data_IF_512874777475
#
_entry.id   IF_512874777475
#
_cell.length_a   1.000
_cell.length_b   1.000
_cell.length_c   1.000
_cell.angle_alpha   90.00
_cell.angle_beta   90.00
_cell.angle_gamma   90.00
#
_symmetry.space_group_name_H-M   'P 1'
#
loop_
_entity.id
_entity.type
_entity.pdbx_description
1 polymer ?
#
# COMPACT_ATOMS: atom_id res chain seq x y z
N UNK A 1 -5.59 21.64 -13.27
CA UNK A 1 -4.26 22.93 -13.59
C UNK A 1 -4.29 23.94 -11.83
N UNK A 2 -4.62 23.55 -11.05
CA UNK A 2 -4.48 24.65 -10.11
C UNK A 2 -3.73 24.44 -8.71
N UNK A 3 -3.55 23.01 -8.50
CA UNK A 3 -2.50 22.81 -7.43
C UNK A 3 -1.23 22.41 -8.11
N UNK A 4 -0.54 22.61 -9.18
CA UNK A 4 0.53 22.02 -9.69
C UNK A 4 2.17 22.85 -9.11
N UNK A 5 1.91 23.59 -8.39
CA UNK A 5 2.90 24.40 -7.86
C UNK A 5 2.72 24.85 -6.33
N UNK A 6 3.64 24.29 -5.36
CA UNK A 6 2.99 24.84 -3.79
C UNK A 6 3.37 26.24 -4.16
N UNK A 7 2.76 27.09 -3.52
CA UNK A 7 2.76 28.66 -2.99
C UNK A 7 3.94 28.65 -2.85
N UNK A 8 4.43 29.73 -3.92
CA UNK A 8 6.21 30.35 -3.83
C UNK A 8 5.75 30.81 -1.96
N UNK A 9 6.64 30.74 -1.35
CA UNK A 9 7.17 30.87 -0.18
C UNK A 9 7.90 32.54 -0.53
N UNK A 10 7.56 33.37 0.40
CA UNK A 10 7.44 35.07 -0.62
C UNK A 10 9.15 34.99 0.53
N UNK A 11 9.71 34.69 -0.25
CA UNK A 11 11.25 35.34 0.59
C UNK A 11 11.68 36.79 0.39
N UNK A 12 11.29 37.37 1.60
CA UNK A 12 11.54 39.05 2.16
C UNK A 12 13.32 38.44 1.98
N UNK A 13 13.80 39.67 0.93
CA UNK A 13 15.33 39.43 1.08
C UNK A 13 16.12 39.69 2.51
N UNK A 14 17.13 39.01 2.46
CA UNK A 14 18.26 38.90 3.00
C UNK A 14 18.68 38.05 4.33
N UNK A 15 19.68 36.79 3.57
CA UNK A 15 20.53 36.36 4.01
C UNK A 15 21.07 35.06 3.97
N UNK A 16 22.15 34.96 2.95
CA UNK A 16 23.16 34.09 2.70
C UNK A 16 23.69 33.46 3.72
N UNK A 17 23.18 32.39 4.57
CA UNK A 17 23.26 31.40 5.64
C UNK A 17 23.24 29.46 4.51
N UNK A 18 25.04 29.10 4.21
CA UNK A 18 25.27 27.95 4.04
C UNK A 18 24.72 27.44 5.41
N UNK A 19 23.24 26.65 4.37
CA UNK A 19 23.00 25.41 6.02
C UNK A 19 22.86 24.02 4.46
N UNK A 20 24.29 24.02 5.07
CA UNK A 20 25.25 22.17 4.80
C UNK A 20 24.91 21.92 6.11
N UNK A 21 23.38 21.33 6.04
CA UNK A 21 23.30 20.35 7.26
C UNK A 21 22.81 19.47 7.22
N UNK A 22 23.16 18.10 7.21
CA UNK A 22 23.00 17.09 6.93
C UNK A 22 21.60 16.62 7.25
N UNK A 23 21.60 16.26 5.37
CA UNK A 23 19.91 15.18 5.41
C UNK A 23 20.26 13.65 6.08
N UNK A 24 20.27 14.01 7.58
CA UNK A 24 19.89 12.26 8.11
C UNK A 24 18.93 12.05 7.49
N UNK A 25 18.89 10.50 7.32
CA UNK A 25 17.46 9.90 7.42
C UNK A 25 15.90 10.65 7.63
N UNK A 26 15.46 11.19 6.74
CA UNK A 26 14.05 11.66 6.96
C UNK A 26 13.63 9.98 7.21
N UNK A 27 13.29 9.61 8.77
CA UNK A 27 12.58 8.40 9.10
C UNK A 27 11.58 8.79 8.74
N UNK A 28 10.48 8.17 7.53
CA UNK A 28 9.33 8.39 7.20
C UNK A 28 8.98 7.77 8.63
N UNK A 29 7.90 8.00 8.98
CA UNK A 29 6.76 7.69 9.85
C UNK A 29 5.98 6.58 8.66
N UNK A 30 6.15 5.04 8.87
CA UNK A 30 5.39 4.23 8.15
C UNK A 30 3.98 3.57 8.59
N UNK A 31 2.80 4.72 8.06
CA UNK A 31 2.04 5.05 8.62
C UNK A 31 0.58 3.45 7.46
N UNK A 32 0.09 2.79 8.40
CA UNK A 32 -0.73 1.58 7.62
C UNK A 32 -1.85 2.75 6.71
N UNK A 33 -1.57 2.90 5.82
CA UNK A 33 -2.56 3.91 5.26
C UNK A 33 -2.94 4.22 3.88
N UNK A 34 -4.61 4.78 3.40
CA UNK A 34 -4.55 4.70 2.25
C UNK A 34 -4.72 3.56 1.15
N UNK A 35 -6.00 2.56 1.85
CA UNK A 35 -5.74 1.26 1.45
C UNK A 35 -6.58 1.56 0.12
N UNK A 36 -7.62 2.23 -0.20
CA UNK A 36 -8.31 2.73 -1.77
C UNK A 36 -7.40 3.56 -2.41
N UNK A 37 -6.45 4.04 -1.78
CA UNK A 37 -5.22 4.89 -2.46
C UNK A 37 -4.26 4.18 -3.13
N UNK A 38 -3.99 3.61 -2.58
CA UNK A 38 -2.91 1.82 -3.14
C UNK A 38 -3.43 1.54 -4.27
N UNK A 39 -4.83 0.89 -4.12
CA UNK A 39 -5.05 0.41 -4.93
C UNK A 39 -5.56 1.01 -6.57
N UNK A 40 -5.96 2.40 -6.30
CA UNK A 40 -6.20 3.89 -7.31
C UNK A 40 -4.67 3.71 -8.04
N UNK A 41 -3.52 3.82 -7.33
CA UNK A 41 -2.01 4.10 -7.64
C UNK A 41 -1.84 3.20 -8.61
N UNK A 42 -2.13 1.43 -8.05
CA UNK A 42 -1.52 0.61 -8.60
C UNK A 42 -2.36 0.09 -9.82
N UNK A 43 -3.62 0.62 -10.07
CA UNK A 43 -4.73 0.39 -11.22
C UNK A 43 -4.09 1.62 -12.24
N UNK A 44 -3.67 3.08 -11.90
CA UNK A 44 -3.17 3.77 -13.20
C UNK A 44 -1.60 2.91 -13.68
N UNK A 45 -0.80 2.41 -13.11
CA UNK A 45 0.46 2.16 -13.70
C UNK A 45 -0.22 1.45 -15.04
N UNK A 46 -0.42 0.79 -15.27
CA UNK A 46 -0.63 -0.19 -16.46
C UNK A 46 -0.79 0.77 -17.81
N UNK A 47 -1.41 1.84 -17.03
CA UNK A 47 -1.40 2.88 -18.45
C UNK A 47 -0.07 4.08 -18.54
N UNK A 48 0.70 4.32 -17.87
CA UNK A 48 2.04 4.57 -17.98
C UNK A 48 3.49 4.09 -18.75
N UNK A 49 3.01 2.63 -18.34
CA UNK A 49 4.07 1.78 -18.80
C UNK A 49 3.84 1.78 -20.19
N UNK A 50 5.43 1.85 -20.75
CA UNK A 50 5.60 1.74 -22.37
C UNK A 50 5.04 0.19 -22.75
N UNK A 51 3.96 0.11 -23.58
CA UNK A 51 3.13 -1.36 -23.69
C UNK A 51 4.40 -1.79 -25.08
N UNK A 52 4.85 -0.82 -25.87
CA UNK A 52 5.66 -1.94 -26.98
C UNK A 52 6.96 -2.51 -26.66
N UNK A 53 7.41 -1.26 -25.42
CA UNK A 53 8.68 -2.29 -24.87
C UNK A 53 8.48 -3.07 -23.52
N UNK A 54 6.97 -3.16 -22.73
CA UNK A 54 7.06 -3.88 -21.91
C UNK A 54 5.46 -4.65 -21.60
N UNK A 55 5.38 -4.84 -23.23
CA UNK A 55 4.03 -5.48 -23.46
C UNK A 55 3.95 -6.55 -22.29
N UNK A 56 4.31 -7.68 -22.14
CA UNK A 56 3.63 -8.47 -21.29
C UNK A 56 3.60 -8.33 -19.81
N UNK A 57 4.49 -7.01 -19.68
CA UNK A 57 4.53 -6.79 -18.16
C UNK A 57 2.80 -5.88 -18.04
N UNK A 58 2.86 -5.02 -19.10
CA UNK A 58 1.26 -4.20 -18.99
C UNK A 58 -0.18 -5.21 -19.24
N UNK A 59 0.35 -6.66 -19.60
CA UNK A 59 -1.08 -7.64 -20.33
C UNK A 59 -1.22 -8.67 -18.88
N UNK A 60 0.14 -8.70 -17.84
CA UNK A 60 -0.70 -8.93 -16.55
C UNK A 60 -0.45 -8.21 -15.74
N UNK A 61 -0.15 -6.87 -15.84
CA UNK A 61 -0.98 -6.15 -14.85
C UNK A 61 -2.46 -5.77 -14.98
N UNK A 62 -3.10 -5.58 -16.16
CA UNK A 62 -4.60 -5.97 -16.75
C UNK A 62 -5.14 -7.16 -16.17
N UNK A 63 -4.62 -8.28 -16.74
CA UNK A 63 -5.10 -9.16 -16.70
C UNK A 63 -5.36 -10.38 -15.29
N UNK A 64 -4.39 -9.81 -14.58
CA UNK A 64 -4.09 -10.22 -13.18
C UNK A 64 -4.18 -9.06 -12.70
N UNK A 65 -5.49 -8.09 -12.09
CA UNK A 65 -5.06 -7.00 -11.87
C UNK A 65 -5.95 -7.38 -10.23
N UNK A 66 -6.76 -7.88 -9.79
CA UNK A 66 -6.78 -9.24 -8.27
C UNK A 66 -5.36 -8.99 -7.65
N UNK A 67 -4.56 -9.90 -8.86
CA UNK A 67 -3.39 -9.99 -7.70
C UNK A 67 -2.39 -8.51 -7.56
N UNK A 68 -2.44 -7.69 -8.25
CA UNK A 68 -1.66 -6.46 -8.45
C UNK A 68 -2.22 -5.91 -7.17
N UNK A 69 -3.60 -5.35 -7.44
CA UNK A 69 -4.45 -4.42 -6.07
C UNK A 69 -4.40 -5.24 -4.81
N UNK A 70 -4.67 -6.53 -4.48
CA UNK A 70 -3.93 -7.20 -3.05
C UNK A 70 -2.60 -7.02 -3.02
N UNK A 71 -1.69 -7.49 -4.19
CA UNK A 71 0.13 -7.05 -3.55
C UNK A 71 -0.24 -5.47 -2.63
N UNK A 72 -0.69 -4.64 -3.53
CA UNK A 72 -0.83 -3.09 -3.37
C UNK A 72 -1.30 -3.24 -1.80
N UNK A 73 -2.22 -4.50 -1.34
CA UNK A 73 -2.05 -3.82 0.02
C UNK A 73 -1.64 -4.48 1.14
N UNK A 74 -1.08 -5.47 0.60
CA UNK A 74 -0.20 -6.40 1.22
C UNK A 74 0.72 -5.61 2.25
N UNK A 75 1.79 -4.81 2.08
CA UNK A 75 2.24 -4.55 3.20
C UNK A 75 2.08 -3.95 4.37
N UNK A 76 0.51 -3.63 4.51
CA UNK A 76 -0.37 -3.31 5.43
C UNK A 76 -1.00 -4.22 6.71
N UNK A 77 -0.52 -5.48 5.93
CA UNK A 77 -1.25 -6.71 6.81
C UNK A 77 -0.89 -6.81 8.35
N UNK A 78 0.87 -6.34 8.53
CA UNK A 78 1.47 -6.48 9.96
C UNK A 78 0.58 -5.45 10.61
N UNK A 79 0.39 -4.28 10.05
CA UNK A 79 -0.65 -2.97 11.29
C UNK A 79 -1.76 -3.66 11.77
N UNK A 80 -2.25 -4.69 10.51
CA UNK A 80 -3.37 -5.17 11.25
C UNK A 80 -3.84 -6.10 12.64
N UNK A 81 -2.43 -6.11 12.79
CA UNK A 81 -2.17 -7.48 13.73
C UNK A 81 -1.28 -6.93 14.88
N UNK A 82 -0.99 -5.38 15.12
CA UNK A 82 -0.11 -4.78 15.78
C UNK A 82 1.61 -5.06 15.66
N UNK A 83 1.94 -5.84 14.51
CA UNK A 83 3.10 -6.02 14.37
C UNK A 83 4.03 -5.17 13.39
N UNK A 84 3.81 -3.99 14.05
CA UNK A 84 4.42 -3.11 13.61
C UNK A 84 6.36 -2.85 12.91
N UNK A 85 6.94 -3.93 13.54
CA UNK A 85 8.48 -4.05 12.82
C UNK A 85 8.63 -4.89 11.99
N UNK A 86 7.04 -6.26 11.75
CA UNK A 86 7.16 -6.76 10.39
C UNK A 86 6.34 -6.19 9.29
N UNK A 87 4.88 -5.11 9.87
CA UNK A 87 5.14 -4.36 8.90
C UNK A 87 5.87 -3.11 7.85
N UNK A 88 6.98 -2.55 8.96
CA UNK A 88 7.91 -1.79 8.35
C UNK A 88 8.96 -2.44 7.58
N UNK A 89 9.18 -3.51 7.70
CA UNK A 89 9.86 -4.31 7.18
C UNK A 89 9.42 -4.78 5.87
N UNK A 90 8.13 -4.84 5.76
CA UNK A 90 7.50 -5.40 4.45
C UNK A 90 7.27 -4.23 3.52
N UNK A 91 7.69 -3.17 3.99
CA UNK A 91 7.24 -1.71 3.17
C UNK A 91 8.72 -1.58 2.51
N UNK A 92 9.87 -1.78 3.72
CA UNK A 92 11.33 -1.59 2.57
C UNK A 92 11.66 -2.07 1.68
N UNK A 93 12.85 -1.59 1.11
CA UNK A 93 12.78 -2.03 -0.39
C UNK A 93 13.63 -3.61 0.49
N UNK A 94 14.50 -3.89 1.46
CA UNK A 94 15.37 -5.17 1.46
C UNK A 94 14.10 -6.02 1.49
N UNK A 95 12.83 -6.08 1.58
CA UNK A 95 11.71 -6.93 1.57
C UNK A 95 11.38 -7.08 -0.35
N UNK A 96 11.04 -6.44 -0.68
CA UNK A 96 10.72 -5.79 -2.25
C UNK A 96 12.03 -6.56 -2.99
N UNK A 97 13.14 -6.25 -2.79
CA UNK A 97 14.42 -6.86 -3.15
C UNK A 97 14.62 -8.27 -3.33
N UNK A 98 14.11 -8.48 -1.96
CA UNK A 98 13.89 -9.94 -1.37
C UNK A 98 13.28 -11.01 -2.22
N UNK A 99 11.98 -10.48 -2.00
CA UNK A 99 11.35 -10.87 -3.12
C UNK A 99 11.51 -11.34 -4.86
N UNK A 100 11.56 -9.98 -5.26
CA UNK A 100 12.60 -10.22 -6.61
C UNK A 100 13.27 -11.03 -7.01
N UNK A 101 14.05 -11.01 -6.48
CA UNK A 101 15.41 -12.21 -6.26
C UNK A 101 14.99 -13.55 -5.76
N UNK A 102 14.22 -13.65 -4.83
CA UNK A 102 12.99 -14.72 -5.18
C UNK A 102 12.40 -15.87 -6.39
N UNK A 103 11.27 -14.14 -6.59
CA UNK A 103 10.75 -14.59 -7.72
C UNK A 103 11.91 -14.98 -9.42
N UNK A 104 12.87 -14.19 -9.46
CA UNK A 104 13.74 -14.73 -10.41
C UNK A 104 14.54 -16.01 -10.22
N UNK A 105 14.63 -16.31 -9.02
CA UNK A 105 15.04 -17.69 -8.79
C UNK A 105 14.16 -19.06 -9.23
N UNK A 106 13.13 -18.82 -8.34
CA UNK A 106 12.26 -19.85 -8.29
C UNK A 106 11.43 -20.21 -9.69
N UNK A 107 11.32 -18.99 -9.88
CA UNK A 107 9.94 -18.67 -11.44
C UNK A 107 10.59 -18.22 -12.63
N UNK A 108 12.15 -18.68 -12.94
CA UNK A 108 12.42 -18.31 -14.62
C UNK A 108 11.75 -18.02 -15.60
N UNK A 109 11.79 -16.68 -16.28
CA UNK A 109 10.53 -16.82 -17.07
C UNK A 109 11.38 -17.89 -18.15
N UNK A 110 10.37 -18.37 -19.13
CA UNK A 110 8.81 -17.92 -19.59
C UNK A 110 8.00 -18.57 -18.47
N UNK A 111 6.98 -17.35 -17.78
CA UNK A 111 6.17 -17.57 -16.48
C UNK A 111 4.90 -18.54 -16.96
N UNK A 112 4.40 -19.56 -16.57
CA UNK A 112 3.36 -19.95 -16.42
C UNK A 112 2.32 -19.52 -15.66
N UNK A 113 1.30 -19.38 -15.92
CA UNK A 113 -0.38 -18.70 -15.29
C UNK A 113 -0.28 -18.65 -13.53
N UNK A 114 0.45 -19.61 -12.81
CA UNK A 114 0.59 -19.23 -11.92
C UNK A 114 1.74 -18.56 -11.36
N UNK A 115 2.88 -18.56 -11.64
CA UNK A 115 3.84 -17.75 -11.72
C UNK A 115 4.23 -16.46 -11.87
N UNK A 116 2.83 -16.35 -13.43
CA UNK A 116 2.52 -14.58 -13.65
C UNK A 116 1.79 -14.01 -12.23
N UNK A 117 1.18 -14.75 -11.49
CA UNK A 117 0.49 -14.29 -10.37
C UNK A 117 1.14 -13.37 -9.60
N UNK A 118 2.36 -14.71 -9.22
CA UNK A 118 3.36 -14.06 -8.18
C UNK A 118 4.01 -12.94 -8.71
N UNK A 119 4.54 -12.66 -9.93
CA UNK A 119 5.16 -11.43 -10.56
C UNK A 119 4.34 -10.38 -10.31
N UNK A 120 2.55 -10.28 -10.74
CA UNK A 120 1.59 -9.69 -10.36
C UNK A 120 1.70 -8.84 -9.10
N UNK A 121 1.63 -10.02 -8.06
CA UNK A 121 1.68 -9.54 -7.00
C UNK A 121 2.78 -8.59 -5.97
N UNK A 122 3.76 -9.26 -6.86
CA UNK A 122 5.52 -8.31 -6.13
C UNK A 122 5.55 -6.57 -7.20
N UNK A 123 4.97 -6.58 -8.38
CA UNK A 123 3.96 -5.26 -9.00
C UNK A 123 3.13 -4.52 -8.07
N UNK A 124 2.53 -5.09 -7.69
CA UNK A 124 1.73 -4.13 -6.02
C UNK A 124 2.43 -4.20 -5.45
N UNK A 125 3.19 -4.93 -4.58
CA UNK A 125 4.01 -4.71 -3.89
C UNK A 125 5.17 -3.85 -3.80
N UNK A 126 5.76 -3.52 -4.45
CA UNK A 126 6.12 -2.67 -5.15
C UNK A 126 5.74 -1.15 -5.19
N UNK A 127 4.50 -1.26 -6.20
CA UNK A 127 3.34 0.02 -5.96
C UNK A 127 3.25 0.65 -4.84
N UNK A 128 2.98 -0.17 -3.74
CA UNK A 128 2.86 0.70 -2.87
C UNK A 128 3.96 1.05 -1.59
N UNK A 129 5.08 0.50 -1.85
CA UNK A 129 6.55 0.64 -1.16
C UNK A 129 6.78 1.82 -1.86
N UNK A 130 6.81 2.70 -3.33
CA UNK A 130 7.36 3.66 -3.70
C UNK A 130 6.10 4.64 -3.74
N UNK A 131 4.81 4.34 -3.53
CA UNK A 131 3.82 5.16 -2.99
C UNK A 131 3.97 5.70 -1.70
N UNK A 132 4.51 5.18 -1.09
CA UNK A 132 4.36 6.05 0.14
C UNK A 132 5.88 6.79 0.73
N UNK A 133 6.70 6.10 0.47
CA UNK A 133 8.18 7.05 -0.14
C UNK A 133 7.64 8.56 -0.98
N UNK A 134 6.82 8.81 -1.58
CA UNK A 134 6.82 9.79 -2.25
C UNK A 134 5.42 10.62 -1.71
N UNK A 135 4.34 9.83 -1.46
CA UNK A 135 2.77 9.83 -0.57
C UNK A 135 3.44 10.90 0.77
N UNK A 136 3.76 10.03 1.67
CA UNK A 136 3.95 11.06 2.80
C UNK A 136 5.41 12.28 3.20
N UNK A 137 6.39 12.05 2.16
CA UNK A 137 7.05 13.21 2.11
C UNK A 137 5.97 14.67 1.15
N UNK A 138 5.55 14.05 0.73
CA UNK A 138 4.52 14.87 -0.81
C UNK A 138 3.47 15.71 -0.07
N UNK A 139 2.43 15.01 -0.75
CA UNK A 139 1.02 15.01 -1.04
C UNK A 139 0.65 15.39 0.55
N UNK A 140 0.80 14.31 1.28
CA UNK A 140 0.31 14.13 2.83
C UNK A 140 0.77 15.04 3.38
N UNK A 141 2.48 15.92 3.53
CA UNK A 141 2.88 16.92 4.10
C UNK A 141 2.53 18.29 3.91
N UNK A 142 1.98 18.33 2.80
CA UNK A 142 1.25 19.74 2.03
C UNK A 142 -0.22 19.74 2.71
N UNK A 143 -0.91 18.32 2.39
CA UNK A 143 -2.33 18.08 3.33
C UNK A 143 -2.25 18.32 4.44
N UNK A 144 -1.70 17.89 5.17
CA UNK A 144 -1.33 18.39 6.84
C UNK A 144 -1.15 19.97 6.54
N UNK A 145 -0.38 20.81 6.10
CA UNK A 145 -0.16 22.36 5.89
C UNK A 145 -1.28 22.88 6.00
N UNK A 146 -1.75 22.96 4.54
CA UNK A 146 -3.25 23.16 4.06
C UNK A 146 -4.60 23.07 4.75
N UNK A 147 -4.81 21.95 4.88
CA UNK A 147 -6.42 21.56 5.94
C UNK A 147 -6.08 21.84 7.33
N UNK A 148 -4.88 21.55 7.88
CA UNK A 148 -4.58 21.83 9.38
C UNK A 148 -5.21 20.55 10.07
N UNK A 149 -5.35 19.15 9.45
CA UNK A 149 -5.80 18.03 9.91
C UNK A 149 -4.54 16.92 10.11
N UNK A 150 -4.79 16.19 10.68
CA UNK A 150 -3.74 15.00 11.49
C UNK A 150 -3.66 14.37 9.76
N UNK A 151 -2.50 13.71 10.03
CA UNK A 151 -2.23 12.41 9.30
C UNK A 151 -3.64 11.68 8.92
N UNK A 152 -3.98 10.41 9.83
CA UNK A 152 -4.86 9.72 9.89
C UNK A 152 -6.04 10.05 9.69
N UNK A 153 -6.59 11.24 9.60
CA UNK A 153 -8.03 11.76 8.89
C UNK A 153 -7.73 12.46 7.67
N UNK A 154 -6.62 13.11 7.14
CA UNK A 154 -6.21 12.76 5.42
C UNK A 154 -6.57 12.12 5.10
N UNK A 155 -5.74 11.18 5.23
CA UNK A 155 -5.78 9.45 4.53
C UNK A 155 -6.98 8.35 4.15
N UNK A 156 -7.76 8.74 5.73
CA UNK A 156 -9.05 8.08 5.83
C UNK A 156 -10.04 9.22 5.00
N UNK A 157 -9.80 10.27 4.48
CA UNK A 157 -10.42 11.25 3.49
C UNK A 157 -10.00 11.30 2.47
N UNK A 158 -8.86 10.97 1.96
CA UNK A 158 -8.58 10.63 0.60
C UNK A 158 -9.10 8.81 -0.14
N UNK A 159 -9.18 8.00 1.29
CA UNK A 159 -9.72 6.67 1.00
C UNK A 159 -11.16 7.19 0.49
N UNK A 160 -11.93 7.94 1.05
CA UNK A 160 -12.89 8.38 0.85
C UNK A 160 -13.58 8.94 -1.29
N UNK A 161 -12.36 9.75 -0.67
CA UNK A 161 -12.09 10.41 -2.15
C UNK A 161 -11.87 9.58 -3.27
N UNK A 162 -11.02 8.78 -3.19
CA UNK A 162 -10.40 7.71 -4.09
C UNK A 162 -12.15 6.68 -4.18
N UNK A 163 -12.24 5.68 -3.67
CA UNK A 163 -13.98 5.52 -3.27
C UNK A 163 -15.21 5.61 -4.48
N UNK A 164 -15.12 7.35 -3.82
CA UNK A 164 -16.39 7.53 -4.87
C UNK A 164 -16.04 8.61 -6.10
N UNK A 165 -14.91 8.97 -6.46
CA UNK A 165 -14.61 9.67 -7.46
C UNK A 165 -13.86 8.85 -8.43
N UNK A 166 -13.38 7.62 -7.76
CA UNK A 166 -12.16 6.98 -8.71
C UNK A 166 -13.35 5.61 -9.47
N UNK A 167 -13.29 5.55 -8.08
CA UNK A 167 -14.31 4.28 -8.65
C UNK A 167 -13.83 3.19 -7.02
N UNK A 168 -14.38 1.66 -7.66
CA UNK A 168 -14.07 0.75 -6.44
C UNK A 168 -11.98 0.20 -6.62
N UNK A 169 -11.04 1.73 -6.67
CA UNK A 169 -10.38 1.21 -6.74
C UNK A 169 -9.83 -0.05 -5.92
N UNK A 170 -9.18 -1.41 -6.67
CA UNK A 170 -8.90 -2.62 -6.15
C UNK A 170 -9.73 -3.67 -5.57
N UNK A 171 -11.46 -3.21 -5.58
CA UNK A 171 -11.82 -4.34 -4.49
C UNK A 171 -12.17 -5.44 -5.59
N UNK A 172 -11.41 -6.53 -5.56
CA UNK A 172 -11.78 -7.69 -6.07
C UNK A 172 -13.01 -8.35 -5.17
N UNK A 173 -13.91 -9.26 -6.22
CA UNK A 173 -14.26 -10.76 -5.59
C UNK A 173 -13.61 -11.74 -4.44
N UNK A 174 -12.26 -11.62 -5.01
CA UNK A 174 -11.20 -12.56 -4.47
C UNK A 174 -9.79 -11.94 -4.08
N UNK A 175 -9.24 -11.89 -3.04
CA UNK A 175 -8.26 -11.12 -3.15
C UNK A 175 -7.14 -12.28 -3.16
N UNK A 176 -6.23 -12.69 -3.51
CA UNK A 176 -5.31 -13.82 -3.77
C UNK A 176 -3.84 -13.41 -3.16
N UNK A 177 -3.44 -13.99 -2.40
CA UNK A 177 -2.52 -13.98 -1.38
C UNK A 177 -1.22 -15.32 -1.64
N UNK A 178 -0.22 -14.58 -2.00
CA UNK A 178 1.02 -16.06 -1.92
C UNK A 178 1.73 -16.23 -0.66
N UNK A 179 0.75 -16.93 0.15
CA UNK A 179 1.20 -16.66 1.72
C UNK A 179 2.52 -17.40 1.56
N UNK A 180 2.77 -18.93 0.98
CA UNK A 180 3.89 -19.63 0.76
C UNK A 180 5.51 -19.01 0.46
N UNK A 181 4.62 -18.06 -0.64
CA UNK A 181 6.29 -17.34 -0.89
C UNK A 181 6.53 -16.16 -0.36
N UNK A 182 5.76 -15.39 0.08
CA UNK A 182 5.79 -15.13 1.29
C UNK A 182 6.38 -14.94 2.31
N UNK A 183 6.26 -16.24 3.08
CA UNK A 183 7.23 -17.14 4.16
C UNK A 183 8.47 -17.47 3.73
N UNK A 184 8.59 -17.65 2.36
CA UNK A 184 9.62 -18.07 2.28
C UNK A 184 10.69 -16.48 2.09
N UNK A 185 10.15 -15.12 1.74
CA UNK A 185 10.67 -14.05 1.64
C UNK A 185 10.95 -13.28 3.23
N UNK A 186 9.77 -13.94 3.87
CA UNK A 186 9.99 -13.62 5.16
C UNK A 186 11.70 -14.55 5.61
N UNK A 187 11.25 -15.63 5.78
CA UNK A 187 12.84 -16.33 5.89
C UNK A 187 14.62 -15.60 5.85
N UNK A 188 14.22 -15.53 4.41
CA UNK A 188 15.41 -15.12 3.82
C UNK A 188 15.59 -13.71 3.97
N UNK A 189 14.84 -12.78 4.51
CA UNK A 189 15.32 -11.23 5.45
C UNK A 189 15.33 -11.54 6.89
N UNK A 190 15.50 -12.87 7.45
CA UNK A 190 15.78 -13.45 8.79
C UNK A 190 14.22 -13.37 9.61
N UNK A 191 13.36 -13.39 9.64
CA UNK A 191 11.96 -13.40 10.17
C UNK A 191 11.14 -14.38 10.09
N UNK A 192 11.71 -16.11 10.49
CA UNK A 192 11.04 -17.08 9.51
C UNK A 192 10.27 -17.66 10.86
N UNK A 193 9.74 -16.65 11.68
CA UNK A 193 9.03 -16.40 12.85
C UNK A 193 7.48 -16.32 12.21
N UNK A 194 7.41 -15.44 11.07
CA UNK A 194 5.99 -14.81 10.24
C UNK A 194 5.73 -16.37 9.75
N UNK A 195 4.29 -16.64 10.42
CA UNK A 195 3.43 -17.41 9.87
C UNK A 195 2.41 -16.90 8.79
N UNK A 196 2.32 -18.15 8.06
CA UNK A 196 1.13 -18.23 6.82
C UNK A 196 -0.45 -17.42 7.70
N UNK A 197 -0.83 -17.61 9.19
CA UNK A 197 -1.79 -17.47 9.83
C UNK A 197 -2.10 -16.36 9.89
N UNK A 198 -0.57 -15.67 10.72
CA UNK A 198 -0.51 -14.14 10.63
C UNK A 198 -0.52 -13.50 9.17
N UNK A 199 -0.24 -13.67 9.06
CA UNK A 199 -0.64 -13.09 7.19
C UNK A 199 -1.71 -12.94 6.91
N UNK A 200 -2.83 -14.59 6.88
CA UNK A 200 -3.62 -14.45 6.63
C UNK A 200 -5.10 -13.60 7.43
N UNK A 201 -4.84 -13.54 8.45
CA UNK A 201 -5.19 -13.14 9.82
C UNK A 201 -4.98 -11.55 9.42
N UNK A 202 -4.31 -11.01 9.46
CA UNK A 202 -3.64 -9.34 8.96
C UNK A 202 -4.36 -8.79 7.79
N UNK A 203 -4.24 -9.82 6.79
CA UNK A 203 -4.95 -9.33 5.13
C UNK A 203 -6.27 -9.32 5.29
N UNK A 204 -7.12 -10.33 6.33
CA UNK A 204 -8.11 -10.33 6.96
C UNK A 204 -8.77 -9.06 7.04
N UNK A 205 -7.94 -8.42 7.87
CA UNK A 205 -8.25 -7.55 9.32
C UNK A 205 -8.07 -6.12 7.46
N UNK A 206 -7.16 -5.70 7.00
CA UNK A 206 -7.07 -5.24 6.16
C UNK A 206 -8.28 -4.78 4.98
N UNK A 207 -8.89 -6.34 4.55
CA UNK A 207 -10.15 -6.48 3.74
C UNK A 207 -11.37 -6.02 4.37
N UNK A 208 -11.14 -6.39 5.57
CA UNK A 208 -12.32 -5.65 6.69
C UNK A 208 -12.21 -4.17 6.31
N UNK A 209 -11.02 -3.91 6.87
CA UNK A 209 -11.22 -1.98 6.72
C UNK A 209 -11.45 -1.11 5.50
N UNK A 210 -10.96 -2.31 4.43
CA UNK A 210 -11.32 -1.54 2.95
C UNK A 210 -12.54 -1.63 2.80
N UNK A 211 -13.50 -3.01 3.08
CA UNK A 211 -14.73 -3.06 3.25
C UNK A 211 -16.06 -1.58 3.92
N UNK A 212 -15.15 -1.71 5.05
CA UNK A 212 -15.71 -0.57 5.93
C UNK A 212 -15.84 0.62 5.29
N UNK A 213 -14.29 1.12 4.67
CA UNK A 213 -14.17 2.32 4.11
C UNK A 213 -15.26 2.69 2.99
N UNK A 214 -15.68 1.45 2.45
CA UNK A 214 -16.51 1.56 1.14
C UNK A 214 -17.83 1.70 1.68
N UNK A 215 -17.96 1.14 2.83
CA UNK A 215 -19.87 1.29 3.39
C UNK A 215 -19.86 2.54 3.83
N UNK A 216 -19.09 3.21 4.24
CA UNK A 216 -19.14 4.85 4.90
C UNK A 216 -19.03 5.92 4.06
N UNK A 217 -17.94 5.32 3.47
CA UNK A 217 -17.74 6.60 2.12
C UNK A 217 -18.70 7.40 1.86
N UNK A 218 -19.77 7.33 0.91
CA UNK A 218 -20.72 7.48 0.34
C UNK A 218 -21.50 8.26 1.22
N UNK A 219 -21.98 8.19 2.75
CA UNK A 219 -21.76 9.35 4.16
C UNK A 219 -20.90 10.04 4.39
N UNK A 220 -19.91 9.76 4.30
CA UNK A 220 -18.63 10.80 4.64
C UNK A 220 -17.98 11.96 3.14
N UNK A 221 -18.73 11.00 2.20
CA UNK A 221 -17.94 12.20 0.87
C UNK A 221 -17.99 13.78 1.19
N UNK A 222 -19.37 14.09 1.24
CA UNK A 222 -19.67 15.57 1.05
C UNK A 222 -19.26 16.26 2.25
N UNK A 223 -19.31 15.96 3.45
CA UNK A 223 -18.76 16.35 4.91
C UNK A 223 -17.14 16.42 4.62
N UNK A 224 -16.59 15.12 4.33
CA UNK A 224 -14.97 15.14 4.06
C UNK A 224 -14.23 16.34 3.07
N UNK A 225 -15.02 16.16 2.11
CA UNK A 225 -14.73 17.36 0.55
C UNK A 225 -14.50 18.32 0.95
N UNK A 226 -16.16 19.23 1.90
CA UNK A 226 -16.30 20.12 1.71
C UNK A 226 -16.38 21.35 3.22
N UNK A 227 -16.01 20.32 4.05
CA UNK A 227 -15.59 20.71 5.60
C UNK A 227 -14.42 20.28 5.85
N UNK A 228 -13.91 19.13 5.74
CA UNK A 228 -12.89 18.41 6.95
C UNK A 228 -11.57 18.80 6.06
N UNK A 229 -11.76 18.38 4.33
CA UNK A 229 -10.33 18.14 3.75
C UNK A 229 -10.45 18.87 2.14
N UNK A 230 -10.95 20.40 2.28
CA UNK A 230 -11.15 21.05 0.92
C UNK A 230 -9.78 21.04 0.21
N UNK A 231 -8.83 21.18 0.96
CA UNK A 231 -7.76 21.18 0.00
C UNK A 231 -7.07 20.25 -0.71
N UNK A 232 -6.94 19.05 0.30
CA UNK A 232 -6.65 17.59 -0.30
C UNK A 232 -7.63 16.92 -1.14
N UNK A 233 -8.78 17.49 -1.14
CA UNK A 233 -9.79 17.05 -1.99
C UNK A 233 -9.35 17.45 -3.45
N UNK A 234 -8.74 18.44 -3.66
CA UNK A 234 -8.61 19.33 -4.90
C UNK A 234 -7.66 18.92 -5.74
N UNK A 235 -6.39 18.69 -4.55
CA UNK A 235 -5.06 17.95 -4.76
C UNK A 235 -4.89 16.77 -4.57
N UNK A 236 -5.47 16.03 -4.25
CA UNK A 236 -5.03 14.27 -4.25
C UNK A 236 -4.70 13.57 -5.30
N UNK A 237 -5.25 14.18 -6.55
CA UNK A 237 -4.61 13.17 -7.87
C UNK A 237 -3.30 14.22 -8.44
N UNK A 238 -3.51 15.17 -8.72
CA UNK A 238 -2.65 16.07 -9.48
C UNK A 238 -1.21 16.54 -8.64
N UNK A 239 -1.16 16.73 -7.14
CA UNK A 239 0.09 17.21 -6.71
C UNK A 239 1.33 16.92 -7.11
N UNK A 240 1.67 17.20 -7.28
CA UNK A 240 3.85 16.97 -7.36
C UNK A 240 4.28 17.87 -6.20
N UNK A 241 5.20 16.78 -5.32
CA UNK A 241 4.79 15.79 -5.55
C UNK A 241 4.17 14.57 -4.52
N UNK A 242 3.82 13.59 -5.03
CA UNK A 242 3.38 12.57 -3.90
C UNK A 242 1.47 12.18 -4.42
N UNK A 243 0.85 13.28 -5.33
CA UNK A 243 -0.53 12.77 -5.19
C UNK A 243 -0.53 11.41 -6.22
N UNK A 244 -1.52 10.99 -6.11
CA UNK A 244 -1.58 9.54 -6.76
C UNK A 244 -1.25 9.42 -7.84
N UNK A 245 -1.61 10.54 -9.14
CA UNK A 245 -0.90 10.43 -10.43
C UNK A 245 0.44 10.28 -10.02
N UNK A 246 0.81 11.00 -9.80
CA UNK A 246 2.75 11.74 -9.42
C UNK A 246 2.87 10.09 -8.93
N UNK A 247 2.52 9.26 -7.87
CA UNK A 247 2.75 8.28 -7.09
C UNK A 247 2.65 6.87 -8.14
N UNK A 248 1.78 7.12 -8.61
CA UNK A 248 1.56 5.94 -10.10
C UNK A 248 2.90 6.23 -11.27
N UNK A 249 3.42 7.27 -11.58
CA UNK A 249 4.77 7.26 -12.31
C UNK A 249 5.84 6.46 -11.80
N UNK A 250 6.36 6.95 -10.34
CA UNK A 250 7.06 6.45 -9.43
C UNK A 250 7.01 5.03 -9.52
N UNK A 251 5.93 4.42 -9.67
CA UNK A 251 5.50 2.96 -8.96
C UNK A 251 5.40 2.24 -10.64
N UNK A 252 5.50 2.69 -11.61
CA UNK A 252 5.93 2.31 -12.95
C UNK A 252 7.28 2.55 -13.17
N UNK A 253 7.67 3.30 -13.16
CA UNK A 253 8.93 3.42 -13.15
C UNK A 253 9.96 2.45 -12.58
N UNK A 254 9.81 1.77 -11.50
CA UNK A 254 10.23 0.98 -10.31
C UNK A 254 10.18 -0.68 -11.19
N UNK A 255 8.32 -0.74 -11.57
CA UNK A 255 8.15 -2.10 -11.82
C UNK A 255 8.87 -2.04 -13.53
N UNK A 256 8.76 -1.44 -14.01
CA UNK A 256 10.01 -1.63 -15.33
C UNK A 256 11.05 -2.13 -14.66
N UNK A 257 11.62 -1.24 -13.90
CA UNK A 257 13.09 -1.16 -13.61
C UNK A 257 13.36 -3.07 -12.82
N UNK A 258 12.27 -3.41 -12.43
CA UNK A 258 11.85 -4.63 -11.79
C UNK A 258 11.63 -5.74 -12.66
N UNK A 259 11.07 -5.84 -13.68
CA UNK A 259 10.65 -6.45 -14.94
C UNK A 259 11.96 -6.59 -15.23
N UNK A 260 12.44 -5.56 -16.36
CA UNK A 260 14.11 -5.66 -16.56
C UNK A 260 14.95 -6.67 -15.91
N UNK A 261 15.17 -6.25 -14.57
CA UNK A 261 15.80 -7.53 -13.56
C UNK A 261 15.31 -9.09 -13.97
N UNK A 262 14.11 -8.87 -13.82
CA UNK A 262 13.39 -10.05 -13.67
C UNK A 262 13.77 -11.15 -15.40
N UNK A 263 13.70 -10.22 -16.59
CA UNK A 263 13.86 -10.48 -17.31
C UNK A 263 15.70 -10.63 -18.23
N UNK A 264 15.94 -9.92 -17.60
CA UNK A 264 17.49 -10.11 -17.73
C UNK A 264 18.28 -11.01 -17.50
N UNK A 265 19.67 -11.35 -17.78
CA UNK A 265 20.38 -12.48 -17.11
C UNK A 265 20.90 -12.16 -16.12
N UNK A 266 21.45 -13.25 -15.24
CA UNK A 266 21.22 -12.74 -13.81
C UNK A 266 22.56 -11.97 -12.87
N UNK A 267 23.11 -11.20 -13.81
CA UNK A 267 24.45 -10.80 -13.98
C UNK A 267 23.62 -9.18 -14.83
N UNK A 268 22.65 -8.98 -15.43
CA UNK A 268 22.41 -7.75 -16.92
C UNK A 268 22.26 -6.70 -15.88
N UNK A 269 22.33 -5.40 -15.15
CA UNK A 269 21.70 -4.55 -14.31
C UNK A 269 21.21 -5.08 -13.22
N UNK A 270 21.65 -5.55 -12.33
CA UNK A 270 20.94 -5.31 -10.71
C UNK A 270 21.30 -3.80 -10.42
N UNK A 271 20.25 -3.01 -9.96
CA UNK A 271 20.45 -1.75 -9.57
C UNK A 271 21.53 -2.15 -8.46
N UNK A 272 22.69 -1.64 -7.72
CA UNK A 272 23.86 -1.84 -7.23
C UNK A 272 23.10 -2.35 -6.00
N UNK A 273 22.66 -3.58 -5.61
CA UNK A 273 22.44 -4.12 -4.45
C UNK A 273 23.56 -5.02 -3.74
N UNK A 274 24.70 -5.05 -3.69
CA UNK A 274 25.76 -5.27 -2.84
C UNK A 274 25.30 -6.07 -1.74
N UNK A 275 24.54 -7.67 -2.00
CA UNK A 275 24.82 -8.78 -0.77
C UNK A 275 25.93 -9.80 -0.79
N UNK A 276 27.04 -8.76 -0.39
CA UNK A 276 28.26 -9.31 -0.34
C UNK A 276 28.78 -8.43 1.18
N UNK A 277 28.15 -7.83 1.32
CA UNK A 277 28.50 -7.15 3.53
C UNK A 277 26.98 -6.82 3.83
N UNK A 278 26.24 -7.95 4.09
CA UNK A 278 25.02 -7.61 5.36
C UNK A 278 25.79 -6.80 6.35
N UNK A 279 25.80 -6.18 6.95
CA UNK A 279 25.44 -5.56 8.12
C UNK A 279 24.61 -6.11 8.55
N UNK A 280 24.53 -7.18 9.19
CA UNK A 280 23.86 -7.54 10.54
C UNK A 280 23.19 -6.32 11.08
N UNK A 281 21.90 -5.74 10.32
CA UNK A 281 21.34 -4.58 11.17
C UNK A 281 21.08 -5.14 12.49
N UNK A 282 21.66 -4.43 13.96
CA UNK A 282 21.35 -5.57 14.96
C UNK A 282 19.39 -4.82 14.61
N UNK A 283 19.27 -5.99 15.59
CA UNK A 283 18.07 -6.07 16.17
C UNK A 283 17.40 -5.24 17.12
N UNK A 284 17.99 -4.04 16.51
CA UNK A 284 18.25 -2.83 17.51
C UNK A 284 16.38 -2.09 17.41
N UNK A 285 15.37 -1.87 18.24
CA UNK A 285 14.12 -1.07 18.81
C UNK A 285 13.79 -0.51 17.28
N UNK A 286 13.36 -1.06 16.90
CA UNK A 286 12.04 -0.56 16.19
C UNK A 286 10.90 0.40 16.78
N UNK A 287 11.50 0.62 18.09
CA UNK A 287 10.09 1.11 19.46
C UNK A 287 10.73 2.68 19.55
N UNK A 288 9.85 3.47 17.87
CA UNK A 288 10.32 4.66 18.29
C UNK A 288 9.77 5.99 17.67
N UNK A 289 8.66 5.31 16.58
CA UNK A 289 7.97 6.76 16.82
C UNK A 289 6.20 5.67 16.56
N UNK A 290 5.37 6.21 17.26
CA UNK A 290 3.56 5.68 17.07
C UNK A 290 3.46 6.17 15.50
N UNK A 291 3.30 4.70 15.20
CA UNK A 291 2.64 4.75 13.84
C UNK A 291 1.55 5.24 14.00
N UNK A 292 0.50 5.99 13.21
CA UNK A 292 -0.45 5.96 12.78
C UNK A 292 -1.53 5.11 13.16
N UNK A 293 -2.52 4.46 13.07
CA UNK A 293 -2.87 3.23 12.90
C UNK A 293 -4.01 4.21 11.49
N UNK A 294 -4.16 3.49 10.44
CA UNK A 294 -5.33 3.89 9.77
C UNK A 294 -7.18 4.08 10.89
N UNK A 295 -7.96 4.87 10.00
CA UNK A 295 -9.37 4.65 11.49
C UNK A 295 -9.38 3.53 10.40
N UNK A 296 -9.87 3.00 9.23
CA UNK A 296 -10.21 2.15 8.49
C UNK A 296 -10.06 0.70 8.92
N UNK A 297 -8.01 0.79 9.08
CA UNK A 297 -8.14 -0.43 9.68
C UNK A 297 -8.17 -0.73 10.88
N UNK A 298 -8.29 -0.04 11.56
CA UNK A 298 -8.64 0.03 13.32
C UNK A 298 -10.28 -0.64 13.13
N UNK A 299 -10.88 0.36 12.54
CA UNK A 299 -12.39 -0.22 12.44
C UNK A 299 -12.31 -1.70 11.94
N UNK A 300 -11.68 -2.28 10.74
CA UNK A 300 -11.60 -3.33 10.36
C UNK A 300 -11.75 -4.51 11.20
N UNK A 301 -10.27 -4.27 12.16
CA UNK A 301 -10.14 -5.49 13.37
C UNK A 301 -10.84 -4.85 14.44
N UNK A 302 -11.67 -3.84 14.67
CA UNK A 302 -13.02 -4.25 15.77
C UNK A 302 -13.72 -4.73 14.86
N UNK A 303 -14.26 -4.71 13.86
CA UNK A 303 -15.33 -5.48 12.73
C UNK A 303 -15.03 -7.26 12.80
N UNK A 304 -13.95 -7.97 12.94
CA UNK A 304 -12.78 -9.28 12.81
C UNK A 304 -13.62 -9.02 14.43
N UNK A 305 -12.35 -8.47 15.27
CA UNK A 305 -12.43 -9.24 16.64
C UNK A 305 -13.52 -8.99 17.43
N UNK A 306 -14.71 -8.63 17.07
CA UNK A 306 -16.64 -8.36 17.59
C UNK A 306 -16.98 -9.58 17.05
N UNK A 307 -16.32 -10.17 16.43
CA UNK A 307 -17.06 -11.63 15.59
C UNK A 307 -18.49 -10.57 14.47
N UNK A 308 -18.17 -9.49 14.25
CA UNK A 308 -19.34 -8.75 13.51
C UNK A 308 -19.26 -9.12 11.82
N UNK A 309 -18.20 -8.74 11.54
CA UNK A 309 -17.41 -9.57 10.42
C UNK A 309 -16.79 -10.85 9.95
N UNK A 310 -16.90 -11.30 9.12
CA UNK A 310 -15.88 -12.59 8.89
C UNK A 310 -15.28 -12.48 7.23
N UNK A 311 -13.73 -12.78 7.12
CA UNK A 311 -13.76 -12.67 6.17
C UNK A 311 -12.98 -14.07 5.87
N UNK A 312 -14.41 -14.87 4.58
CA UNK A 312 -14.09 -16.26 4.55
C UNK A 312 -12.47 -16.22 3.83
N UNK A 313 -11.49 -17.56 3.86
CA UNK A 313 -10.57 -17.74 3.72
C UNK A 313 -10.28 -19.21 2.83
N UNK A 314 -10.28 -19.30 1.87
CA UNK A 314 -10.35 -21.14 0.92
C UNK A 314 -8.44 -20.85 0.31
N UNK A 315 -8.32 -22.07 0.96
CA UNK A 315 -6.55 -22.50 0.61
C UNK A 315 -6.99 -22.79 -0.91
N UNK A 316 -5.86 -22.29 -1.53
CA UNK A 316 -6.14 -22.38 -3.01
C UNK A 316 -4.95 -23.07 -3.67
N UNK A 317 -5.10 -24.34 -4.13
CA UNK A 317 -3.92 -25.82 -4.33
C UNK A 317 -4.41 -26.84 -4.86
N UNK A 318 -3.95 -27.33 -6.03
CA UNK A 318 -3.50 -28.56 -6.20
C UNK A 318 -2.77 -28.76 -7.72
N UNK A 319 -2.50 -27.52 -8.59
CA UNK A 319 -1.64 -27.68 -9.54
C UNK A 319 -0.78 -26.31 -9.58
N UNK A 320 0.31 -26.79 -9.48
CA UNK A 320 1.69 -25.58 -9.30
C UNK A 320 1.72 -24.18 -8.29
N UNK A 321 0.70 -23.87 -8.07
CA UNK A 321 0.35 -22.98 -6.99
C UNK A 321 0.47 -23.37 -5.54
N UNK A 322 0.99 -24.14 -5.47
CA UNK A 322 0.62 -25.39 -3.82
C UNK A 322 0.52 -24.72 -2.90
N UNK A 323 0.53 -23.15 -2.49
CA UNK A 323 0.73 -22.31 -1.19
C UNK A 323 -0.09 -20.97 -1.19
N UNK A 324 -1.26 -20.45 -1.90
CA UNK A 324 -1.80 -19.68 -2.09
C UNK A 324 -2.94 -19.36 -1.12
N UNK A 325 -3.50 -18.46 -0.92
CA UNK A 325 -4.90 -18.29 -0.19
C UNK A 325 -5.63 -17.62 -1.26
N UNK A 326 -6.92 -17.27 -0.85
CA UNK A 326 -7.48 -16.71 -1.40
C UNK A 326 -9.00 -16.25 -0.80
N UNK A 327 -8.68 -14.87 0.06
CA UNK A 327 -10.03 -14.51 0.75
C UNK A 327 -11.02 -13.96 0.05
N UNK A 328 -12.21 -14.24 0.47
CA UNK A 328 -13.68 -14.17 -0.28
C UNK A 328 -13.70 -12.29 0.22
N UNK A 329 -15.03 -11.95 -0.65
CA UNK A 329 -15.50 -11.26 0.41
C UNK A 329 -16.04 -11.02 1.24
N UNK A 330 -15.99 -9.92 2.09
CA UNK A 330 -16.37 -9.72 3.19
C UNK A 330 -17.94 -10.33 4.12
N UNK A 331 -17.85 -10.86 4.52
CA UNK A 331 -19.93 -11.29 5.70
C UNK A 331 -19.52 -10.52 6.64
N UNK A 332 -21.01 -9.75 6.84
CA UNK A 332 -21.41 -9.13 8.09
C UNK A 332 -22.34 -10.65 8.63
N UNK A 333 -21.74 -10.92 9.83
CA UNK A 333 -22.56 -11.80 10.79
C UNK A 333 -23.42 -10.96 11.67
N UNK A 334 -22.92 -9.86 12.31
CA UNK A 334 -23.97 -9.03 13.01
C UNK A 334 -24.11 -7.59 12.18
N UNK A 335 -25.45 -7.36 12.14
CA UNK A 335 -25.63 -6.13 10.95
C UNK A 335 -25.86 -4.74 11.98
N UNK A 336 -26.54 -5.48 13.41
CA UNK A 336 -26.54 -4.07 14.50
C UNK A 336 -24.94 -3.15 14.91
N UNK A 337 -23.89 -4.65 15.25
CA UNK A 337 -22.91 -4.33 15.99
C UNK A 337 -21.94 -3.70 14.54
N UNK A 338 -22.69 -4.31 13.27
CA UNK A 338 -20.95 -3.57 12.46
C UNK A 338 -21.71 -1.99 11.98
N UNK A 339 -23.37 -2.01 12.14
CA UNK A 339 -23.43 -0.50 11.90
C UNK A 339 -22.96 0.34 13.23
N UNK A 340 -22.85 -0.24 14.57
CA UNK A 340 -22.73 0.81 15.56
C UNK A 340 -20.74 0.98 15.28
N UNK A 341 -20.03 -0.15 15.20
CA UNK A 341 -19.31 0.31 14.67
C UNK A 341 -18.56 0.84 13.40
N UNK A 342 -18.90 0.97 12.49
CA UNK A 342 -19.13 2.07 11.26
C UNK A 342 -19.46 3.24 11.54
N UNK A 343 -20.66 3.24 12.38
CA UNK A 343 -20.79 4.97 13.04
C UNK A 343 -19.73 5.16 14.01
N UNK A 344 -18.91 4.61 14.69
CA UNK A 344 -18.29 5.28 15.24
C UNK A 344 -17.21 5.89 14.28
N UNK A 345 -17.12 5.50 13.49
CA UNK A 345 -16.28 6.20 11.92
C UNK A 345 -16.81 7.57 11.87
N UNK A 346 -17.99 7.95 11.74
CA UNK A 346 -18.56 9.66 11.35
C UNK A 346 -18.10 10.00 12.83
N UNK A 347 -18.56 9.77 14.40
CA UNK A 347 -17.94 10.48 15.27
C UNK A 347 -16.33 11.02 15.45
N UNK A 348 -15.74 9.60 15.22
CA UNK A 348 -14.29 9.94 15.14
C UNK A 348 -13.50 10.90 13.87
N UNK A 349 -14.47 10.94 12.78
CA UNK A 349 -14.28 12.10 12.02
C UNK A 349 -14.99 13.41 13.15
N UNK A 350 -15.41 13.52 13.57
CA UNK A 350 -16.25 14.97 13.43
C UNK A 350 -16.97 14.83 13.10
N UNK A 351 -17.81 14.18 12.00
CA UNK A 351 -19.37 14.57 11.56
C UNK A 351 -20.51 13.92 12.37
N UNK A 352 -20.41 14.51 13.41
CA UNK A 352 -21.70 14.24 14.11
C UNK A 352 -22.76 15.74 13.66
N UNK A 353 -23.87 14.78 13.56
CA UNK A 353 -25.52 15.32 13.44
C UNK A 353 -25.30 17.37 12.77
#
# INVERSE_FOLDING_TARGET
MKCLYGTPIRFGVLSAVLIACWVGPFRCEVDACGMTTHGEIAERTPGIIDSLSYGELVEMLLSLDGERDTGSMFPDWGYGLLMENIADLTHSEMFSDTFAAYVKQEFPPPYTEAERRQVTFLMGVLSHRLSDDTWHPGFLAAAMAEDGRSHELIEAGVDVFCNWEQGEGGEHLLWWVPVGTAEAVYERVGHPEVTRNEMISGMSIVRAGYWAAKQVGPFLYWYAKSILLPWSNECYVDYVPGGVADCAVVSADEMMAVWDFLQGPPYAAARRWYVDSSPVWPAGDLTGAGSGESIFLRKGRELVASGALNVPVVVWGSEGAADAVVLEQPQVLDAVLAAEILRSIMVEVGATD
#
